data_IF_667644717976
#
_entry.id   IF_667644717976
#
_cell.length_a   1.000
_cell.length_b   1.000
_cell.length_c   1.000
_cell.angle_alpha   90.00
_cell.angle_beta   90.00
_cell.angle_gamma   90.00
#
_symmetry.space_group_name_H-M   'P 1'
#
loop_
_entity.id
_entity.type
_entity.pdbx_description
1 polymer ?
#
# COMPACT_ATOMS: atom_id res chain seq x y z
N UNK A 1 -13.00 11.41 -11.45
CA UNK A 1 -12.07 12.08 -11.11
C UNK A 1 -11.59 13.05 -11.98
N UNK A 2 -10.93 14.02 -10.58
CA UNK A 2 -9.85 15.11 -11.67
C UNK A 2 -8.56 13.78 -11.61
N UNK A 3 -7.51 14.07 -12.58
CA UNK A 3 -6.65 12.91 -12.35
C UNK A 3 -5.32 14.58 -11.67
N UNK A 4 -4.16 13.31 -11.48
CA UNK A 4 -3.23 13.70 -10.72
C UNK A 4 -2.43 14.81 -11.44
N UNK A 5 -1.88 16.03 -10.97
CA UNK A 5 -1.17 17.15 -11.46
C UNK A 5 0.20 17.12 -10.79
N UNK A 6 0.38 16.28 -9.96
CA UNK A 6 1.91 16.90 -9.54
C UNK A 6 2.28 15.13 -9.68
N UNK A 7 3.70 15.02 -9.73
CA UNK A 7 4.54 13.42 -10.07
C UNK A 7 3.93 12.53 -8.45
N UNK A 8 4.09 13.10 -7.63
CA UNK A 8 4.15 12.75 -6.03
C UNK A 8 2.28 12.40 -6.28
N UNK A 9 1.51 13.23 -6.21
CA UNK A 9 0.11 12.69 -6.72
C UNK A 9 -0.11 11.36 -8.07
N UNK A 10 0.32 11.51 -8.61
CA UNK A 10 0.39 9.96 -9.69
C UNK A 10 1.18 8.79 -9.00
N UNK A 11 2.32 8.64 -8.59
CA UNK A 11 2.67 7.40 -7.17
C UNK A 11 1.79 7.24 -6.41
N UNK A 12 0.62 8.48 -5.68
CA UNK A 12 -0.12 7.57 -4.80
C UNK A 12 -1.45 7.28 -5.41
N UNK A 13 -1.91 7.67 -6.56
CA UNK A 13 -2.76 7.39 -7.30
C UNK A 13 -2.42 6.10 -8.06
N UNK A 14 -1.47 5.74 -8.07
CA UNK A 14 -1.16 4.32 -8.89
C UNK A 14 -1.06 3.51 -7.80
N UNK A 15 -0.12 3.69 -6.77
CA UNK A 15 -0.11 3.05 -5.22
C UNK A 15 -2.09 2.82 -4.90
N UNK A 16 -2.59 3.57 -4.87
CA UNK A 16 -4.09 3.66 -4.22
C UNK A 16 -5.07 2.61 -5.24
N UNK A 17 -4.76 2.93 -6.68
CA UNK A 17 -5.46 1.75 -7.73
C UNK A 17 -4.92 0.46 -7.21
N UNK A 18 -4.00 0.43 -7.56
CA UNK A 18 -3.24 -0.79 -6.94
C UNK A 18 -3.94 -1.60 -5.62
N UNK A 19 -4.15 -0.73 -4.87
CA UNK A 19 -4.66 -1.17 -3.12
C UNK A 19 -5.90 -1.46 -3.47
N UNK A 20 -6.57 -0.85 -4.42
CA UNK A 20 -8.20 -0.81 -4.17
C UNK A 20 -8.97 -2.17 -4.98
N UNK A 21 -7.88 -2.63 -6.22
CA UNK A 21 -7.80 -3.69 -7.14
C UNK A 21 -7.79 -5.00 -6.36
N UNK A 22 -6.15 -5.16 -5.78
CA UNK A 22 -5.84 -6.06 -4.33
C UNK A 22 -6.52 -6.13 -4.05
N UNK A 23 -7.03 -5.00 -3.14
CA UNK A 23 -8.57 -5.51 -1.93
C UNK A 23 -10.11 -6.29 -2.45
N UNK A 24 -9.79 -5.50 -3.66
CA UNK A 24 -11.43 -6.32 -4.10
C UNK A 24 -10.86 -7.39 -4.32
N UNK A 25 -9.97 -7.84 -5.13
CA UNK A 25 -9.55 -9.31 -5.41
C UNK A 25 -9.28 -10.11 -4.03
N UNK A 26 -9.15 -9.58 -2.93
CA UNK A 26 -9.44 -10.44 -1.19
C UNK A 26 -10.27 -10.40 -0.90
N UNK A 27 -11.57 -9.74 -1.07
CA UNK A 27 -12.49 -9.59 -0.97
C UNK A 27 -13.11 -10.68 -1.68
N UNK A 28 -13.39 -10.97 -3.04
CA UNK A 28 -13.57 -11.81 -3.82
C UNK A 28 -13.31 -12.98 -3.93
N UNK A 29 -11.81 -13.35 -3.89
CA UNK A 29 -10.90 -14.50 -3.39
C UNK A 29 -9.75 -14.26 -2.30
N UNK A 30 -10.20 -14.38 -1.20
CA UNK A 30 -9.28 -14.24 0.14
C UNK A 30 -8.48 -15.68 -0.20
N UNK A 31 -8.57 -16.42 -0.83
CA UNK A 31 -7.71 -17.96 -0.99
C UNK A 31 -6.95 -17.56 -2.05
N UNK A 32 -7.15 -17.25 -3.31
CA UNK A 32 -6.14 -16.68 -4.11
C UNK A 32 -5.27 -15.45 -3.50
N UNK A 33 -5.78 -14.54 -2.60
CA UNK A 33 -4.62 -13.25 -2.03
C UNK A 33 -3.91 -14.51 -1.16
N UNK A 34 -4.29 -15.30 -0.50
CA UNK A 34 -3.11 -15.84 0.58
C UNK A 34 -2.37 -16.51 -0.40
N UNK A 35 -2.86 -17.65 -1.28
CA UNK A 35 -1.35 -18.31 -2.20
C UNK A 35 -0.53 -17.24 -3.11
N UNK A 36 -1.19 -16.20 -3.48
CA UNK A 36 0.16 -15.09 -3.82
C UNK A 36 0.97 -14.28 -3.44
N UNK A 37 0.89 -14.21 -1.85
CA UNK A 37 1.46 -13.56 -0.33
C UNK A 37 1.80 -15.38 -0.39
N UNK A 38 2.07 -16.05 -0.66
CA UNK A 38 2.97 -17.28 -0.18
C UNK A 38 2.37 -18.43 0.90
N UNK A 39 0.79 -17.86 1.32
CA UNK A 39 0.15 -18.80 2.73
C UNK A 39 -0.39 -20.07 1.82
N UNK A 40 -0.33 -21.02 2.45
CA UNK A 40 -0.82 -22.01 2.05
C UNK A 40 -2.71 -22.16 2.56
N UNK A 41 -3.50 -22.93 1.72
CA UNK A 41 -4.68 -22.37 1.49
C UNK A 41 -5.43 -23.88 1.79
N UNK A 42 -5.77 -23.64 3.10
CA UNK A 42 -6.42 -24.81 4.04
C UNK A 42 -7.62 -25.32 3.01
N UNK A 43 -8.32 -26.52 2.59
CA UNK A 43 -9.20 -26.74 2.03
C UNK A 43 -10.30 -27.12 2.93
N UNK A 44 -9.84 -28.03 4.42
CA UNK A 44 -10.49 -27.98 5.18
C UNK A 44 -10.43 -27.16 6.73
N UNK A 45 -11.09 -26.56 7.16
CA UNK A 45 -10.53 -25.67 8.38
C UNK A 45 -11.37 -25.81 9.84
N UNK A 46 -10.26 -26.23 10.55
CA UNK A 46 -10.69 -26.33 12.09
C UNK A 46 -11.83 -25.18 13.00
N UNK A 47 -12.61 -25.60 13.61
CA UNK A 47 -13.46 -24.23 14.10
C UNK A 47 -13.09 -23.58 15.01
N UNK A 48 -12.38 -22.67 14.56
CA UNK A 48 -11.91 -21.15 15.39
C UNK A 48 -10.64 -20.55 14.36
N UNK A 49 -10.46 -21.28 13.26
CA UNK A 49 -10.06 -20.81 12.47
C UNK A 49 -10.80 -19.57 11.23
N UNK A 50 -10.11 -18.23 11.84
CA UNK A 50 -10.94 -16.86 11.21
C UNK A 50 -9.96 -16.58 9.97
N UNK A 51 -9.13 -17.47 9.92
CA UNK A 51 -7.92 -16.40 8.68
C UNK A 51 -8.70 -16.01 7.18
N UNK A 52 -9.68 -16.55 6.80
CA UNK A 52 -10.40 -15.93 5.45
C UNK A 52 -11.38 -14.41 6.02
N UNK A 53 -11.51 -14.64 7.50
CA UNK A 53 -12.52 -13.34 7.98
C UNK A 53 -11.41 -11.90 8.42
N UNK A 54 -10.38 -12.77 8.32
CA UNK A 54 -9.30 -11.65 8.89
C UNK A 54 -8.62 -11.23 7.40
N UNK A 55 -8.40 -11.89 6.59
CA UNK A 55 -8.02 -11.68 5.29
C UNK A 55 -8.88 -11.11 4.13
N UNK A 56 -10.58 -11.21 4.63
CA UNK A 56 -11.68 -10.36 4.09
C UNK A 56 -11.74 -9.27 4.53
N UNK A 57 -11.25 -8.66 5.67
CA UNK A 57 -11.33 -7.50 7.02
C UNK A 57 -10.07 -6.79 6.16
N UNK A 58 -8.95 -7.37 6.16
CA UNK A 58 -7.46 -6.89 5.92
C UNK A 58 -7.86 -6.57 4.26
N UNK A 59 -8.41 -6.79 3.47
CA UNK A 59 -9.28 -6.94 2.15
C UNK A 59 -9.86 -5.57 2.03
N UNK A 60 -11.04 -5.34 2.92
CA UNK A 60 -11.85 -4.50 2.93
C UNK A 60 -11.13 -2.94 3.29
N UNK A 61 -10.26 -3.39 4.11
CA UNK A 61 -9.17 -2.24 4.78
C UNK A 61 -8.01 -1.60 3.40
N UNK A 62 -7.95 -2.59 2.79
CA UNK A 62 -7.01 -1.88 1.79
C UNK A 62 -7.89 -1.13 0.82
N UNK A 63 -8.65 -1.77 0.51
CA UNK A 63 -10.01 -0.65 -0.82
C UNK A 63 -10.49 0.22 0.34
N UNK A 64 -10.39 0.65 1.10
CA UNK A 64 -10.97 1.84 1.47
C UNK A 64 -9.30 2.80 1.67
N UNK A 65 -8.59 2.57 1.78
CA UNK A 65 -7.18 3.04 1.82
C UNK A 65 -6.79 3.52 0.31
N UNK A 66 -7.09 2.05 -0.52
CA UNK A 66 -7.04 2.66 -2.12
C UNK A 66 -8.25 3.54 -2.76
N UNK A 67 -8.68 3.66 -2.00
CA UNK A 67 -10.31 5.36 -2.47
C UNK A 67 -9.09 6.26 -1.63
N UNK A 68 -9.42 6.13 -0.23
CA UNK A 68 -8.30 7.40 0.58
C UNK A 68 -7.08 8.03 -0.52
N UNK A 69 -6.43 6.87 -0.62
CA UNK A 69 -5.56 7.49 -2.04
C UNK A 69 -5.40 7.62 -2.90
N UNK A 70 -6.59 7.44 -3.87
CA UNK A 70 -6.98 7.95 -4.93
C UNK A 70 -8.01 9.54 -4.73
N UNK A 71 -8.68 9.72 -4.05
CA UNK A 71 -9.16 10.86 -3.17
C UNK A 71 -8.27 12.20 -3.20
N UNK A 72 -7.01 11.64 -2.33
CA UNK A 72 -6.03 12.67 -1.66
C UNK A 72 -5.04 12.89 -3.32
N UNK A 73 -5.00 11.83 -4.27
CA UNK A 73 -4.90 12.11 -5.31
C UNK A 73 -5.03 13.24 -6.28
N UNK A 74 -6.81 12.96 -6.35
CA UNK A 74 -7.56 13.86 -7.18
C UNK A 74 -7.32 15.44 -6.35
N UNK A 75 -7.16 15.52 -5.48
CA UNK A 75 -6.88 16.98 -4.61
C UNK A 75 -5.38 17.41 -4.54
N UNK A 76 -4.64 16.63 -4.93
CA UNK A 76 -2.94 16.90 -4.79
C UNK A 76 -2.35 17.30 -2.82
N UNK A 77 -3.53 16.23 -2.09
CA UNK A 77 -3.40 16.88 -0.61
C UNK A 77 -1.58 16.22 -0.38
N UNK A 78 -0.99 17.43 -0.30
CA UNK A 78 0.37 16.92 -0.13
C UNK A 78 0.92 16.48 1.32
N UNK A 79 0.72 17.25 2.00
CA UNK A 79 0.78 16.35 3.79
C UNK A 79 0.45 15.02 3.42
N UNK A 80 -0.64 14.58 3.05
CA UNK A 80 -0.97 13.44 3.24
C UNK A 80 0.01 12.51 2.95
N UNK A 81 0.79 12.79 1.73
CA UNK A 81 1.43 12.46 0.83
C UNK A 81 3.03 12.39 1.74
N UNK A 82 2.93 13.13 2.33
CA UNK A 82 4.23 13.41 3.51
C UNK A 82 4.16 12.22 4.40
N UNK A 83 3.18 11.91 4.78
CA UNK A 83 2.74 10.71 5.61
C UNK A 83 2.81 9.80 5.37
N UNK A 84 2.50 9.48 3.84
CA UNK A 84 2.76 7.84 3.48
C UNK A 84 3.98 7.09 3.87
N UNK A 85 5.12 8.33 2.82
CA UNK A 85 6.58 7.89 2.93
C UNK A 85 6.93 7.26 4.29
N UNK A 86 7.18 7.74 5.75
CA UNK A 86 7.36 7.22 6.80
C UNK A 86 6.11 5.56 7.46
N UNK A 87 5.04 5.99 6.86
CA UNK A 87 4.34 4.81 7.36
C UNK A 87 4.69 3.33 6.46
N UNK A 88 5.00 3.80 5.02
CA UNK A 88 4.87 2.97 4.04
C UNK A 88 6.46 2.23 4.63
N UNK A 89 7.54 3.10 5.11
CA UNK A 89 8.74 2.68 5.18
C UNK A 89 8.81 1.30 6.75
N UNK A 90 7.71 2.03 7.63
CA UNK A 90 7.15 1.20 8.57
C UNK A 90 7.03 -0.29 8.00
N UNK A 91 6.17 -0.18 7.62
CA UNK A 91 5.46 -1.28 6.93
C UNK A 91 6.19 -2.01 6.51
N UNK A 92 6.92 -1.61 5.15
CA UNK A 92 8.65 -2.66 4.78
C UNK A 92 9.17 -3.53 6.01
N UNK A 93 9.90 -2.43 7.06
CA UNK A 93 10.17 -2.67 8.34
C UNK A 93 9.47 -4.06 8.52
N UNK A 94 8.52 -3.97 9.03
CA UNK A 94 7.79 -5.00 9.75
C UNK A 94 7.55 -5.96 8.87
N UNK A 95 7.22 -5.78 7.73
CA UNK A 95 6.74 -7.52 6.68
C UNK A 95 8.55 -7.55 6.32
N UNK A 96 9.16 -6.80 6.36
CA UNK A 96 10.53 -8.01 6.09
C UNK A 96 11.23 -8.74 7.48
N UNK A 97 10.65 -8.19 8.49
CA UNK A 97 11.02 -8.66 9.95
C UNK A 97 10.34 -9.77 10.14
N UNK A 98 9.40 -10.23 9.73
CA UNK A 98 8.33 -10.82 9.79
C UNK A 98 8.93 -12.03 9.04
N UNK A 99 9.33 -11.87 7.52
CA UNK A 99 10.04 -13.22 6.74
C UNK A 99 11.30 -13.32 7.58
N UNK A 100 12.18 -12.62 7.86
CA UNK A 100 13.18 -12.83 8.61
C UNK A 100 13.68 -13.69 9.99
N UNK A 101 12.54 -13.27 10.24
CA UNK A 101 12.18 -14.12 11.75
C UNK A 101 11.54 -15.36 11.34
N UNK A 102 11.36 -15.48 10.31
CA UNK A 102 10.44 -16.81 9.76
C UNK A 102 8.50 -16.92 10.02
N UNK A 103 8.38 -15.99 10.62
CA UNK A 103 6.75 -15.98 11.11
C UNK A 103 6.43 -15.77 9.69
N UNK A 104 6.35 -15.44 8.13
CA UNK A 104 6.01 -15.25 7.34
C UNK A 104 6.57 -15.92 6.12
N UNK A 105 5.87 -16.34 4.92
CA UNK A 105 6.56 -16.67 3.70
C UNK A 105 7.59 -16.17 3.00
N UNK A 106 8.35 -16.39 2.55
CA UNK A 106 9.91 -15.42 1.96
C UNK A 106 9.05 -15.20 0.74
N UNK A 107 7.91 -15.69 0.16
CA UNK A 107 7.19 -14.65 -1.06
C UNK A 107 6.37 -12.99 -0.35
N UNK A 108 6.00 -13.86 0.93
CA UNK A 108 5.88 -12.26 1.48
C UNK A 108 6.77 -11.07 1.55
N UNK A 109 8.05 -11.55 1.51
CA UNK A 109 9.24 -10.63 1.25
C UNK A 109 8.89 -9.10 -0.09
N UNK A 110 8.11 -10.02 -0.77
CA UNK A 110 7.65 -9.17 -1.97
C UNK A 110 7.03 -8.11 -1.80
N UNK A 111 6.19 -8.12 -0.90
CA UNK A 111 4.80 -6.72 -0.05
C UNK A 111 5.46 -6.03 0.38
N UNK A 112 6.75 -6.61 1.28
CA UNK A 112 7.63 -5.80 1.82
C UNK A 112 8.11 -4.28 0.88
N UNK A 113 9.13 -5.41 0.28
CA UNK A 113 10.05 -4.64 -1.34
C UNK A 113 9.41 -3.66 -1.95
N UNK A 114 7.73 -4.04 -2.38
CA UNK A 114 6.94 -2.97 -2.54
C UNK A 114 6.77 -1.62 -1.80
N UNK A 115 6.23 -2.09 -0.39
CA UNK A 115 5.93 -0.57 -0.06
C UNK A 115 7.14 0.04 0.42
N UNK A 116 8.26 -0.16 0.54
CA UNK A 116 9.60 0.03 0.31
C UNK A 116 9.82 0.93 -0.99
N UNK A 117 9.56 -0.13 -1.97
CA UNK A 117 10.25 1.00 -3.14
C UNK A 117 9.36 2.26 -3.49
N UNK A 118 8.20 1.89 -3.46
CA UNK A 118 6.94 3.31 -3.36
C UNK A 118 7.37 4.39 -2.56
N UNK A 119 7.73 3.83 -1.15
CA UNK A 119 7.97 4.76 -0.33
C UNK A 119 9.49 5.44 -0.64
N UNK A 120 10.14 4.98 -1.13
CA UNK A 120 11.59 5.72 -1.78
C UNK A 120 11.01 6.96 -3.09
N UNK A 121 10.05 5.92 -4.17
CA UNK A 121 9.79 6.92 -5.23
C UNK A 121 9.20 8.04 -5.15
N UNK A 122 8.17 7.87 -3.78
CA UNK A 122 7.02 8.57 -3.73
C UNK A 122 7.99 9.99 -2.73
N UNK A 123 8.44 9.56 -2.27
CA UNK A 123 9.74 10.70 -1.03
C UNK A 123 10.63 11.46 -2.16
N UNK A 124 11.25 10.73 -3.05
CA UNK A 124 11.99 11.16 -4.09
C UNK A 124 11.22 12.17 -5.25
N UNK A 125 9.76 11.77 -5.62
CA UNK A 125 9.03 12.79 -5.94
C UNK A 125 8.72 14.28 -5.63
N UNK A 126 8.19 13.97 -4.11
CA UNK A 126 8.15 15.48 -3.19
C UNK A 126 9.43 16.16 -2.77
N UNK A 127 10.76 15.45 -2.71
CA UNK A 127 11.38 16.14 -2.71
C UNK A 127 11.86 17.19 -4.21
N UNK A 128 11.58 16.58 -5.40
CA UNK A 128 11.80 16.93 -6.36
C UNK A 128 11.27 17.91 -6.76
N UNK A 129 9.76 18.13 -6.38
CA UNK A 129 8.94 19.32 -6.64
C UNK A 129 9.03 20.47 -5.20
N UNK A 130 9.68 19.81 -3.90
CA UNK A 130 10.06 20.49 -3.53
C UNK A 130 11.11 21.80 -3.58
N UNK A 131 12.11 21.14 -4.74
CA UNK A 131 13.21 21.84 -4.89
C UNK A 131 13.13 22.56 -5.76
N UNK A 132 11.71 22.37 -7.07
CA UNK A 132 11.41 23.05 -7.99
C UNK A 132 10.28 24.25 -7.69
N UNK A 133 9.80 24.58 -6.69
CA UNK A 133 9.11 25.20 -5.79
C UNK A 133 9.81 26.34 -4.95
N UNK A 134 10.77 27.05 -5.45
CA UNK A 134 11.87 28.41 -4.84
C UNK A 134 11.55 29.59 -4.94
N UNK A 135 10.16 30.05 -5.63
CA UNK A 135 9.29 31.37 -5.94
C UNK A 135 8.66 31.86 -5.22
N UNK A 136 7.42 31.39 -4.52
CA UNK A 136 6.15 31.59 -3.86
C UNK A 136 6.60 31.76 -2.83
N UNK A 137 7.35 31.54 -1.79
CA UNK A 137 7.41 32.25 -0.08
C UNK A 137 8.29 33.37 -0.20
N UNK A 138 8.58 34.53 -0.85
CA UNK A 138 8.66 35.99 -0.66
C UNK A 138 8.36 37.09 -1.67
N UNK A 139 6.85 36.74 -1.52
CA UNK A 139 5.80 37.90 -1.75
C UNK A 139 5.07 38.37 -0.54
#
# INVERSE_FOLDING_TARGET
MRLPRTPSGWTIAVFGLLAFLLGLLGLVSPGTTLEMLGFEVLQTRAPGDYTLVYMAASSMAAVNMGVYYMLASAVDFRPFFLWTVPFRLVTFTVFTTLVVTGEAPAKFLGVGLWEGAGALITGAALWWESRRTPAARAA
#
